data_IF_200144277373
#
_entry.id   IF_200144277373
#
_cell.length_a   1.000
_cell.length_b   1.000
_cell.length_c   1.000
_cell.angle_alpha   90.00
_cell.angle_beta   90.00
_cell.angle_gamma   90.00
#
_symmetry.space_group_name_H-M   'P 1'
#
loop_
_entity.id
_entity.type
_entity.pdbx_description
1 polymer ?
#
# COMPACT_ATOMS: atom_id res chain seq x y z
N UNK A 1 -5.36 -12.81 -15.40
CA UNK A 1 -4.18 -13.49 -14.57
C UNK A 1 -3.93 -13.94 -13.14
N UNK A 2 -4.72 -13.69 -12.09
CA UNK A 2 -4.50 -13.56 -11.10
C UNK A 2 -5.52 -15.04 -10.56
N UNK A 3 -6.61 -14.86 -11.42
CA UNK A 3 -7.40 -16.05 -10.98
C UNK A 3 -7.24 -17.02 -12.01
N UNK A 4 -6.53 -16.84 -12.73
CA UNK A 4 -5.60 -18.47 -13.76
C UNK A 4 -4.48 -18.99 -12.77
N UNK A 5 -4.34 -18.24 -12.26
CA UNK A 5 -2.49 -18.72 -10.96
C UNK A 5 -3.57 -18.96 -9.84
N UNK A 6 -4.34 -18.47 -9.43
CA UNK A 6 -4.99 -19.25 -7.87
C UNK A 6 -5.58 -20.76 -8.66
N UNK A 7 -6.27 -20.84 -9.57
CA UNK A 7 -7.19 -22.01 -10.03
C UNK A 7 -5.74 -22.76 -10.55
N UNK A 8 -4.82 -22.66 -10.90
CA UNK A 8 -3.94 -23.66 -11.34
C UNK A 8 -3.03 -24.20 -10.59
N UNK A 9 -2.52 -22.89 -9.35
CA UNK A 9 -1.54 -23.30 -8.65
C UNK A 9 -2.09 -23.12 -7.33
N UNK A 10 -2.94 -22.69 -7.10
CA UNK A 10 -3.73 -22.89 -5.26
C UNK A 10 -2.66 -21.99 -4.26
N UNK A 11 -2.42 -22.47 -3.40
CA UNK A 11 -1.67 -22.05 -2.47
C UNK A 11 -0.19 -22.83 -2.48
N UNK A 12 -0.23 -23.83 -3.45
CA UNK A 12 1.00 -24.80 -3.98
C UNK A 12 2.08 -23.43 -5.17
N UNK A 13 1.85 -22.26 -5.15
CA UNK A 13 2.53 -21.36 -5.93
C UNK A 13 3.71 -20.24 -5.00
N UNK A 14 3.34 -20.91 -4.09
CA UNK A 14 4.32 -19.89 -2.93
C UNK A 14 5.31 -20.53 -2.09
N UNK A 15 6.59 -20.04 -2.29
CA UNK A 15 7.51 -20.82 -1.85
C UNK A 15 7.10 -20.77 -0.42
N UNK A 16 7.42 -22.32 0.26
CA UNK A 16 7.17 -22.38 1.66
C UNK A 16 7.04 -21.89 2.76
N UNK A 17 8.31 -20.80 2.74
CA UNK A 17 8.55 -20.41 3.59
C UNK A 17 9.02 -19.05 3.60
N UNK A 18 8.87 -18.46 2.63
CA UNK A 18 8.96 -16.65 2.13
C UNK A 18 7.84 -15.75 2.74
N UNK A 19 7.76 -15.38 3.91
CA UNK A 19 6.83 -14.25 4.18
C UNK A 19 6.88 -12.97 2.87
N UNK A 20 7.32 -12.34 2.51
CA UNK A 20 7.05 -11.17 1.77
C UNK A 20 6.41 -11.79 0.84
N UNK A 21 6.77 -13.04 -0.32
CA UNK A 21 5.81 -13.38 -1.31
C UNK A 21 4.30 -14.05 -0.90
N UNK A 22 4.40 -14.85 0.46
CA UNK A 22 2.97 -15.18 0.90
C UNK A 22 2.16 -14.11 1.18
N UNK A 23 2.88 -12.92 2.12
CA UNK A 23 2.00 -11.61 2.32
C UNK A 23 1.72 -10.99 0.77
N UNK A 24 2.37 -10.82 0.23
CA UNK A 24 2.06 -10.09 -0.83
C UNK A 24 1.37 -11.02 -2.13
N UNK A 25 1.18 -11.93 -1.97
CA UNK A 25 0.22 -13.04 -2.60
C UNK A 25 -1.36 -12.82 -1.73
N UNK A 26 -1.72 -13.14 -0.48
CA UNK A 26 -2.86 -12.74 -0.14
C UNK A 26 -3.04 -11.38 -0.09
N UNK A 27 -2.22 -10.33 -0.03
CA UNK A 27 -2.75 -9.01 -0.22
C UNK A 27 -3.48 -8.66 -1.63
N UNK A 28 -2.80 -9.49 -2.86
CA UNK A 28 -3.61 -8.86 -4.43
C UNK A 28 -4.49 -10.37 -4.32
N UNK A 29 -4.41 -11.56 -3.68
CA UNK A 29 -5.80 -12.52 -3.74
C UNK A 29 -6.99 -11.59 -3.17
N UNK A 30 -7.07 -10.94 -2.11
CA UNK A 30 -7.69 -10.09 -1.00
C UNK A 30 -8.72 -9.35 -1.91
N UNK A 31 -7.53 -8.14 -2.55
CA UNK A 31 -7.91 -7.15 -3.74
C UNK A 31 -8.79 -7.27 -4.48
N UNK A 32 -8.72 -8.99 -4.81
CA UNK A 32 -9.85 -9.64 -6.26
C UNK A 32 -10.95 -10.72 -5.61
N UNK A 33 -11.19 -10.31 -3.86
CA UNK A 33 -11.99 -10.84 -3.18
C UNK A 33 -11.96 -12.53 -3.41
N UNK A 34 -11.06 -13.14 -3.26
CA UNK A 34 -10.42 -14.05 -2.73
C UNK A 34 -10.40 -14.62 -1.25
N UNK A 35 -10.38 -15.75 -0.25
CA UNK A 35 -10.50 -15.84 0.76
C UNK A 35 -9.86 -16.98 1.36
N UNK A 36 -8.56 -16.68 2.08
CA UNK A 36 -7.33 -17.84 2.02
C UNK A 36 -6.67 -17.16 3.48
N UNK A 37 -7.28 -17.13 4.72
CA UNK A 37 -7.16 -16.43 5.58
C UNK A 37 -6.10 -17.50 6.24
N UNK A 38 -5.95 -18.58 6.92
CA UNK A 38 -5.04 -20.14 6.99
C UNK A 38 -3.57 -20.18 6.65
N UNK A 39 -3.60 -18.73 5.59
CA UNK A 39 -2.49 -19.41 5.00
C UNK A 39 -0.82 -18.70 5.98
N UNK A 40 -1.19 -17.52 7.04
CA UNK A 40 -0.24 -17.16 8.18
C UNK A 40 -0.32 -18.39 9.19
N UNK A 41 -0.69 -19.69 9.64
CA UNK A 41 -0.90 -20.40 10.69
C UNK A 41 0.92 -20.79 10.41
N UNK A 42 1.16 -21.27 9.45
CA UNK A 42 2.55 -21.81 8.95
C UNK A 42 3.96 -20.70 9.74
N UNK A 43 3.44 -19.87 10.28
CA UNK A 43 4.25 -18.65 10.61
C UNK A 43 4.10 -18.90 12.29
N UNK A 44 3.56 -19.42 12.85
CA UNK A 44 3.64 -19.93 13.99
C UNK A 44 3.79 -20.93 14.94
N UNK A 45 4.40 -20.20 16.11
CA UNK A 45 4.83 -21.48 16.82
C UNK A 45 3.89 -22.47 17.79
N UNK A 46 4.23 -23.60 18.14
CA UNK A 46 3.87 -24.60 19.18
C UNK A 46 2.43 -23.55 20.09
N UNK A 47 3.01 -22.80 20.53
CA UNK A 47 2.16 -21.54 21.21
C UNK A 47 1.19 -21.45 20.97
N UNK A 48 1.00 -21.17 19.49
CA UNK A 48 0.14 -20.27 18.45
C UNK A 48 0.62 -19.01 18.61
N UNK A 49 1.82 -18.34 18.79
CA UNK A 49 2.02 -16.76 18.62
C UNK A 49 3.07 -16.98 17.18
N UNK A 50 3.03 -15.88 16.87
CA UNK A 50 3.91 -15.65 15.51
C UNK A 50 5.22 -15.91 16.13
N UNK A 51 6.11 -16.52 14.87
CA UNK A 51 7.09 -17.01 15.48
C UNK A 51 8.12 -15.65 15.37
N UNK A 52 9.30 -15.29 16.59
CA UNK A 52 10.20 -14.21 16.64
C UNK A 52 11.35 -14.83 15.41
N UNK A 53 11.39 -15.83 15.10
CA UNK A 53 12.61 -15.69 14.00
C UNK A 53 12.15 -14.57 13.01
N UNK A 54 10.37 -14.69 12.58
CA UNK A 54 10.43 -13.41 11.62
C UNK A 54 10.71 -11.82 11.69
N UNK A 55 11.33 -11.84 12.85
CA UNK A 55 11.71 -10.29 13.33
C UNK A 55 13.04 -9.85 12.12
N UNK A 56 13.68 -11.43 12.02
CA UNK A 56 15.38 -11.27 10.70
C UNK A 56 14.38 -10.51 9.07
N UNK A 57 13.15 -10.85 8.95
CA UNK A 57 12.97 -10.50 8.12
C UNK A 57 12.09 -9.45 7.85
N UNK A 58 12.59 -8.30 7.87
CA UNK A 58 12.13 -6.84 7.97
C UNK A 58 10.79 -6.09 7.20
N UNK A 59 11.66 -7.01 6.07
CA UNK A 59 10.61 -6.96 4.27
C UNK A 59 9.36 -7.19 4.29
N UNK A 60 9.47 -8.92 4.48
CA UNK A 60 8.24 -9.64 5.24
C UNK A 60 7.31 -9.14 6.08
N UNK A 61 8.01 -9.27 7.29
CA UNK A 61 7.13 -8.30 8.20
C UNK A 61 6.29 -6.62 7.72
N UNK A 62 6.93 -5.74 7.13
CA UNK A 62 6.06 -4.89 6.18
C UNK A 62 5.32 -5.42 5.24
N UNK A 63 5.97 -6.71 4.32
CA UNK A 63 4.29 -7.09 3.66
C UNK A 63 3.08 -7.59 4.38
N UNK A 64 3.57 -8.06 5.41
CA UNK A 64 2.73 -8.95 6.46
C UNK A 64 1.85 -7.79 6.92
N UNK A 65 2.36 -7.12 7.69
CA UNK A 65 1.17 -5.68 8.18
C UNK A 65 1.08 -5.19 7.47
N UNK A 66 0.90 -5.10 5.95
CA UNK A 66 -0.03 -4.15 4.61
C UNK A 66 -1.03 -5.34 4.68
N UNK A 67 -0.69 -6.97 4.33
CA UNK A 67 -1.55 -7.96 4.42
C UNK A 67 -2.59 -8.17 5.76
N UNK A 68 -2.13 -7.89 6.70
CA UNK A 68 -2.86 -7.65 7.99
C UNK A 68 -3.87 -6.80 8.11
N UNK A 69 -3.96 -5.63 7.19
CA UNK A 69 -4.83 -4.94 7.01
C UNK A 69 -6.04 -5.17 6.10
N UNK A 70 -5.72 -6.10 5.34
CA UNK A 70 -6.83 -6.96 4.21
C UNK A 70 -7.94 -7.50 4.86
N UNK A 71 -7.87 -7.24 6.21
CA UNK A 71 -9.15 -7.57 7.06
C UNK A 71 -10.07 -7.67 7.21
N UNK A 72 -11.47 -8.26 6.93
CA UNK A 72 -12.65 -7.72 6.70
C UNK A 72 -13.54 -8.08 7.34
N UNK A 73 -13.83 -9.25 8.60
CA UNK A 73 -14.53 -9.63 9.13
C UNK A 73 -14.08 -9.84 11.62
N UNK A 74 -14.78 -10.08 11.74
CA UNK A 74 -14.77 -10.80 13.21
C UNK A 74 -14.53 -12.25 13.12
N UNK A 75 -13.35 -13.10 13.13
CA UNK A 75 -12.88 -14.04 13.30
C UNK A 75 -11.64 -14.60 12.29
N UNK A 76 -11.47 -12.95 11.85
CA UNK A 76 -10.05 -13.42 10.81
C UNK A 76 -8.69 -12.77 12.39
N UNK A 77 -8.28 -14.05 13.47
CA UNK A 77 -7.97 -13.95 14.69
C UNK A 77 -6.56 -13.82 14.07
N UNK A 78 -5.77 -14.62 13.49
CA UNK A 78 -4.81 -14.64 12.66
C UNK A 78 -3.97 -13.36 11.88
N UNK A 79 -5.11 -12.75 11.42
CA UNK A 79 -4.64 -11.31 10.76
C UNK A 79 -5.05 -10.51 12.16
N UNK A 80 -5.73 -10.29 13.01
CA UNK A 80 -5.05 -9.31 14.08
C UNK A 80 -4.00 -9.38 15.16
N UNK A 81 -3.70 -10.81 14.99
CA UNK A 81 -2.58 -11.14 16.12
C UNK A 81 -0.98 -10.66 14.79
N UNK A 82 -1.28 -10.97 13.84
CA UNK A 82 -0.23 -10.71 12.74
C UNK A 82 -0.12 -9.01 12.67
N UNK A 83 -1.21 -8.09 13.04
CA UNK A 83 -1.26 -7.03 12.57
C UNK A 83 -0.68 -6.54 14.41
N UNK A 84 -0.68 -6.96 15.56
CA UNK A 84 -0.01 -6.69 16.63
C UNK A 84 1.34 -6.89 16.87
N UNK A 85 2.10 -8.64 16.07
CA UNK A 85 2.98 -8.80 16.22
C UNK A 85 3.82 -7.57 15.17
N UNK A 86 3.29 -7.72 14.08
CA UNK A 86 4.08 -6.47 12.81
C UNK A 86 3.97 -4.74 13.03
N UNK A 87 2.75 -4.16 14.28
CA UNK A 87 3.10 -2.74 14.29
C UNK A 87 4.23 -3.05 15.90
N UNK A 88 4.00 -3.89 16.47
CA UNK A 88 4.70 -3.92 17.92
C UNK A 88 6.51 -3.63 16.80
N UNK A 89 7.03 -5.06 16.52
CA UNK A 89 8.35 -5.30 16.02
C UNK A 89 8.80 -4.08 14.82
N UNK A 90 7.59 -3.95 13.68
CA UNK A 90 8.11 -2.53 13.03
C UNK A 90 8.29 -1.06 13.72
N UNK A 91 7.32 -0.70 14.94
CA UNK A 91 7.45 0.40 15.80
C UNK A 91 9.06 0.37 16.09
N UNK A 92 9.16 -1.12 17.05
CA UNK A 92 10.53 -1.10 18.05
C UNK A 92 11.64 -0.43 16.16
N UNK A 93 11.62 -0.74 15.14
CA UNK A 93 12.86 -0.96 14.39
C UNK A 93 12.97 0.76 14.01
N UNK A 94 11.64 1.58 13.75
CA UNK A 94 11.38 2.65 13.95
C UNK A 94 12.11 3.50 14.94
N UNK A 95 11.96 3.17 16.53
CA UNK A 95 12.25 3.71 17.33
C UNK A 95 13.65 3.90 17.48
N UNK A 96 14.16 2.63 17.27
CA UNK A 96 15.33 2.30 17.58
C UNK A 96 16.60 2.58 16.33
N UNK A 97 16.13 2.82 15.31
CA UNK A 97 17.13 3.51 14.41
C UNK A 97 17.65 2.31 12.97
N UNK A 98 16.74 0.97 13.28
CA UNK A 98 17.52 -0.23 12.63
C UNK A 98 17.23 -0.49 11.19
N UNK A 99 17.51 0.17 10.28
CA UNK A 99 17.10 -0.01 8.84
C UNK A 99 18.47 -0.50 8.32
N UNK A 100 19.08 -0.66 8.48
CA UNK A 100 20.79 -1.21 7.93
C UNK A 100 20.99 -0.49 6.56
N UNK A 101 20.24 0.94 6.58
CA UNK A 101 21.11 2.13 5.90
C UNK A 101 20.42 1.93 4.32
N UNK A 102 19.30 1.17 4.71
CA UNK A 102 18.09 1.01 3.55
C UNK A 102 16.81 2.10 3.82
N UNK A 103 17.64 3.28 3.32
CA UNK A 103 16.18 4.74 3.61
C UNK A 103 15.51 4.29 2.98
N UNK A 104 15.11 3.67 1.90
CA UNK A 104 14.01 3.27 0.69
C UNK A 104 12.79 2.32 1.77
N UNK A 105 13.66 1.66 2.67
CA UNK A 105 12.66 0.55 3.70
C UNK A 105 12.33 1.55 4.79
N UNK A 106 13.43 2.48 5.33
CA UNK A 106 12.92 3.30 6.20
C UNK A 106 11.77 3.81 6.12
N UNK A 107 11.44 4.88 4.85
CA UNK A 107 10.51 5.27 4.15
C UNK A 107 9.05 4.13 4.20
N UNK A 108 9.10 3.68 3.51
CA UNK A 108 8.20 2.70 3.56
C UNK A 108 7.69 2.02 4.94
N UNK A 109 8.10 1.52 5.57
CA UNK A 109 8.16 1.39 6.83
C UNK A 109 6.99 2.39 7.82
N UNK A 110 7.46 3.76 7.89
CA UNK A 110 6.80 4.97 8.66
C UNK A 110 5.78 5.13 7.78
N UNK A 111 5.78 5.21 6.09
CA UNK A 111 4.66 5.57 5.49
C UNK A 111 3.51 4.31 5.95
N UNK A 112 3.39 3.64 6.18
CA UNK A 112 3.00 1.86 6.73
C UNK A 112 2.59 2.19 8.02
N UNK A 113 3.20 2.40 9.02
CA UNK A 113 2.73 2.94 10.49
C UNK A 113 1.61 3.82 10.27
N UNK A 114 2.20 5.07 9.76
CA UNK A 114 1.03 6.35 9.60
C UNK A 114 0.11 5.69 8.72
N UNK A 115 -0.32 5.20 7.48
CA UNK A 115 -1.10 4.95 6.72
C UNK A 115 -1.48 3.53 6.08
N UNK A 116 -1.76 2.45 6.65
CA UNK A 116 -1.64 1.39 5.84
C UNK A 116 -1.89 1.49 4.24
N UNK A 117 -1.14 0.63 3.76
CA UNK A 117 -1.45 0.67 1.68
C UNK A 117 -3.07 0.83 1.02
N UNK A 118 -3.53 -0.32 1.65
CA UNK A 118 -5.05 -0.34 1.38
C UNK A 118 -5.80 1.05 1.56
N UNK A 119 -5.54 1.90 2.90
CA UNK A 119 -6.29 3.00 2.67
C UNK A 119 -5.87 4.19 2.37
N UNK A 120 -4.41 3.78 1.40
CA UNK A 120 -4.09 5.25 1.04
C UNK A 120 -4.48 5.13 -0.61
N UNK A 121 -4.22 6.41 -1.05
CA UNK A 121 -4.77 6.96 -2.40
C UNK A 121 -4.03 6.35 -3.53
N UNK A 122 -4.47 5.61 -4.62
CA UNK A 122 -3.06 4.57 -5.22
C UNK A 122 -2.94 5.52 -6.07
N UNK A 123 -3.19 7.07 -6.47
CA UNK A 123 -2.60 8.13 -7.45
C UNK A 123 -1.22 8.90 -6.58
N UNK A 124 -1.68 8.81 -5.25
CA UNK A 124 -0.47 9.56 -4.20
C UNK A 124 0.69 8.60 -4.24
N UNK A 125 -0.07 7.27 -4.07
CA UNK A 125 1.03 6.24 -3.75
C UNK A 125 1.74 5.61 -5.20
N UNK A 126 1.62 6.03 -6.42
CA UNK A 126 2.14 6.18 -7.60
C UNK A 126 3.23 6.55 -8.07
N UNK A 127 2.80 8.29 -7.16
CA UNK A 127 3.62 9.27 -7.14
C UNK A 127 5.19 8.56 -6.07
N UNK A 128 4.48 8.56 -5.23
CA UNK A 128 5.76 7.73 -3.38
C UNK A 128 6.79 6.89 -4.24
N UNK A 129 5.94 5.77 -5.25
CA UNK A 129 6.48 4.11 -4.92
C UNK A 129 7.27 4.92 -6.39
N UNK A 130 7.23 5.33 -7.44
CA UNK A 130 7.88 5.92 -8.99
C UNK A 130 9.64 5.99 -8.64
N UNK A 131 9.64 6.80 -7.34
CA UNK A 131 11.32 7.08 -7.01
C UNK A 131 12.10 5.94 -6.25
N UNK A 132 11.07 5.07 -5.78
CA UNK A 132 11.57 4.14 -5.32
C UNK A 132 11.99 2.97 -6.13
N UNK A 133 11.09 2.90 -6.90
CA UNK A 133 11.29 1.58 -8.17
C UNK A 133 12.28 1.98 -8.75
N UNK A 134 12.58 3.27 -8.94
CA UNK A 134 13.85 3.66 -9.86
C UNK A 134 15.20 3.46 -9.30
N UNK A 135 15.23 3.35 -7.72
CA UNK A 135 16.28 3.49 -6.95
C UNK A 135 16.71 1.48 -6.87
N UNK A 136 15.60 0.87 -7.49
CA UNK A 136 15.90 -0.58 -7.18
C UNK A 136 16.78 -1.23 -8.12
N UNK A 137 17.91 -2.19 -7.95
CA UNK A 137 18.58 -2.36 -8.63
C UNK A 137 18.06 -3.60 -9.75
N UNK A 138 17.00 -3.86 -9.51
CA UNK A 138 16.09 -4.71 -10.58
C UNK A 138 15.36 -4.32 -11.33
N UNK A 139 14.84 -3.07 -11.58
CA UNK A 139 13.90 -2.10 -11.61
C UNK A 139 14.21 -2.66 -13.37
N UNK A 140 12.14 -2.72 -13.73
CA UNK A 140 12.12 -2.88 -15.29
C UNK A 140 12.53 -1.67 -15.83
N UNK A 141 13.36 -1.37 -16.80
CA UNK A 141 13.27 -0.02 -17.50
C UNK A 141 11.94 0.83 -17.90
N UNK A 142 11.25 -0.06 -19.11
CA UNK A 142 10.03 -0.18 -19.61
C UNK A 142 8.82 0.23 -18.54
N UNK A 143 9.02 -0.62 -17.44
CA UNK A 143 7.72 -0.42 -16.56
C UNK A 143 8.20 0.58 -15.68
N UNK A 144 9.27 1.21 -15.37
CA UNK A 144 9.58 2.49 -15.22
C UNK A 144 8.96 3.69 -15.72
N UNK A 145 9.45 3.60 -17.09
CA UNK A 145 9.24 4.05 -18.55
C UNK A 145 8.15 4.83 -18.39
N UNK A 146 6.87 3.52 -18.31
CA UNK A 146 5.21 3.27 -18.67
C UNK A 146 4.86 4.00 -17.54
N UNK A 147 5.19 3.69 -16.36
CA UNK A 147 4.97 4.43 -14.78
C UNK A 147 4.51 6.03 -15.19
N UNK A 148 5.99 6.53 -15.51
CA UNK A 148 5.99 8.02 -15.79
C UNK A 148 5.30 8.65 -16.34
N UNK A 149 5.38 8.22 -17.55
CA UNK A 149 4.31 8.42 -18.66
C UNK A 149 2.93 8.69 -18.73
N UNK A 150 2.70 7.59 -17.49
CA UNK A 150 0.79 7.70 -17.47
C UNK A 150 0.49 8.25 -16.49
N UNK A 151 1.96 8.66 -15.16
CA UNK A 151 1.32 8.90 -14.47
C UNK A 151 1.53 11.16 -15.26
N UNK A 152 2.13 11.45 -15.94
CA UNK A 152 2.28 12.33 -16.60
C UNK A 152 1.60 13.31 -16.95
N UNK A 153 0.60 11.68 -18.26
CA UNK A 153 -0.53 12.14 -18.98
C UNK A 153 -1.86 12.18 -18.48
N UNK A 154 -1.92 11.64 -17.34
CA UNK A 154 -3.32 11.86 -16.38
C UNK A 154 -3.06 13.10 -15.60
N UNK A 155 -2.05 13.85 -15.39
CA UNK A 155 -1.45 14.97 -14.27
C UNK A 155 -1.78 16.15 -15.01
N UNK A 156 -1.52 16.49 -16.61
CA UNK A 156 -2.04 17.21 -17.34
C UNK A 156 -3.41 16.95 -17.74
N UNK A 157 -3.92 16.35 -17.91
CA UNK A 157 -5.34 15.63 -18.17
C UNK A 157 -5.87 16.80 -17.02
N UNK A 158 -5.74 16.24 -15.70
CA UNK A 158 -5.94 16.97 -14.49
C UNK A 158 -5.92 18.56 -14.31
N UNK A 159 -4.94 19.10 -14.82
CA UNK A 159 -4.71 20.38 -15.33
C UNK A 159 -5.67 21.08 -15.93
N UNK A 160 -5.54 20.24 -16.96
CA UNK A 160 -6.74 21.20 -17.93
C UNK A 160 -8.24 21.36 -17.16
N UNK A 161 -8.44 19.93 -16.73
CA UNK A 161 -10.15 20.05 -15.82
C UNK A 161 -10.14 21.35 -14.92
N UNK A 162 -9.14 20.85 -14.19
CA UNK A 162 -9.28 21.68 -12.74
C UNK A 162 -9.15 23.58 -13.73
N UNK A 163 -8.07 23.99 -14.61
CA UNK A 163 -8.46 25.06 -15.79
C UNK A 163 -9.65 25.38 -15.99
N UNK A 164 -10.44 24.32 -16.49
CA UNK A 164 -11.95 24.77 -16.72
C UNK A 164 -12.76 24.93 -15.65
N UNK A 165 -12.61 24.37 -14.69
CA UNK A 165 -13.39 24.26 -13.39
C UNK A 165 -13.20 25.98 -12.52
N UNK A 166 -12.16 26.20 -12.99
CA UNK A 166 -11.11 27.70 -11.86
C UNK A 166 -11.68 28.82 -12.71
N UNK A 167 -11.73 28.66 -14.45
CA UNK A 167 -12.54 29.69 -14.75
C UNK A 167 -14.06 29.40 -14.85
N UNK A 168 -14.50 28.52 -15.19
CA UNK A 168 -16.04 28.54 -14.59
C UNK A 168 -16.59 28.98 -13.35
N UNK A 169 -15.62 28.44 -12.00
CA UNK A 169 -15.94 29.26 -10.43
C UNK A 169 -15.48 30.74 -10.98
N UNK A 170 -14.67 31.02 -11.33
CA UNK A 170 -14.46 32.24 -11.61
C UNK A 170 -15.60 33.50 -12.09
N UNK A 171 -15.96 32.87 -13.29
CA UNK A 171 -16.95 33.46 -14.02
C UNK A 171 -18.88 33.64 -13.30
N UNK A 172 -19.13 32.67 -12.46
CA UNK A 172 -19.57 32.42 -11.67
C UNK A 172 -19.76 33.90 -10.68
N UNK A 173 -18.40 33.84 -10.07
CA UNK A 173 -17.72 35.38 -9.37
C UNK A 173 -18.64 35.39 -8.11
N UNK A 174 -18.21 34.25 -7.18
CA UNK A 174 -19.15 33.67 -6.01
C UNK A 174 -18.48 34.08 -4.89
N UNK A 175 -17.44 34.74 -5.12
CA UNK A 175 -16.09 35.36 -3.93
C UNK A 175 -16.77 36.53 -3.63
N UNK A 176 -17.31 37.67 -4.72
CA UNK A 176 -18.39 39.09 -4.48
C UNK A 176 -19.69 38.57 -4.07
N UNK A 177 -20.22 37.47 -4.94
CA UNK A 177 -21.52 36.97 -4.49
C UNK A 177 -22.14 36.67 -3.31
N UNK A 178 -21.43 35.66 -2.99
CA UNK A 178 -21.49 35.14 -2.10
C UNK A 178 -20.17 34.58 -0.58
N UNK A 179 -19.76 35.93 -0.12
CA UNK A 179 -19.10 36.11 1.05
C UNK A 179 -18.42 34.95 1.91
N UNK A 180 -19.74 34.00 1.87
CA UNK A 180 -19.56 33.19 3.56
C UNK A 180 -19.10 32.01 2.56
N UNK A 181 -19.10 31.75 1.62
CA UNK A 181 -18.50 30.57 0.54
C UNK A 181 -17.56 30.47 0.76
N UNK A 182 -17.14 29.13 0.93
CA UNK A 182 -15.24 29.20 0.94
C UNK A 182 -14.69 28.61 -0.47
N UNK A 183 -13.62 29.23 -0.68
CA UNK A 183 -12.87 28.54 -1.90
C UNK A 183 -12.52 27.34 -2.01
N UNK A 184 -12.96 25.98 -2.40
CA UNK A 184 -12.21 25.24 -2.05
C UNK A 184 -12.28 24.15 -3.51
N UNK A 185 -12.04 24.85 -4.43
CA UNK A 185 -12.13 24.05 -6.11
C UNK A 185 -11.40 23.28 -5.82
N UNK A 186 -9.86 23.40 -5.56
CA UNK A 186 -8.93 21.80 -5.63
C UNK A 186 -9.17 20.61 -4.97
N UNK A 187 -9.41 20.84 -3.98
CA UNK A 187 -9.81 19.97 -2.95
C UNK A 187 -10.97 19.76 -3.27
N UNK A 188 -12.09 20.03 -3.39
CA UNK A 188 -13.21 19.72 -4.25
C UNK A 188 -12.92 18.92 -5.65
N UNK A 189 -12.24 19.12 -6.26
CA UNK A 189 -11.79 18.55 -7.41
C UNK A 189 -10.87 17.12 -7.29
N UNK A 190 -10.01 17.46 -6.10
CA UNK A 190 -9.56 16.40 -5.60
C UNK A 190 -10.24 15.38 -4.63
N UNK A 191 -11.33 15.34 -4.49
CA UNK A 191 -11.99 14.49 -3.92
C UNK A 191 -13.14 13.19 -4.84
N UNK A 192 -13.02 13.57 -6.54
CA UNK A 192 -13.60 13.07 -7.33
C UNK A 192 -12.43 12.05 -7.73
#
# INVERSE_FOLDING_TARGET
>A
CLKYIYVQYGDQWISNNDLQSTSLWFRLLRQQDFCIIWIFNKYKNTNGDFMESLRDDVRGMLSLYEAAHMRVEAGEEVLNEALNFTTYHLGNIVENYIFNNDTSLEAQIHQALHQPLRKRLPRLEALRYIPIYQNEDSHNEALLMLAKLDFNLLQELHQKELSQISKWWKDLDVLNKLPYVRDRIVEGYFWI
#
